data_IF_353672491327
#
_entry.id   IF_353672491327
#
_cell.length_a   1.000
_cell.length_b   1.000
_cell.length_c   1.000
_cell.angle_alpha   90.00
_cell.angle_beta   90.00
_cell.angle_gamma   90.00
#
_symmetry.space_group_name_H-M   'P 1'
#
loop_
_entity.id
_entity.type
_entity.pdbx_description
1 polymer ?
#
# COMPACT_ATOMS: atom_id res chain seq x y z
N UNK A 1 16.42 5.41 2.19
CA UNK A 1 17.07 4.39 1.73
C UNK A 1 15.67 3.31 0.85
N UNK A 2 15.24 3.45 -0.10
CA UNK A 2 14.59 2.61 -1.18
C UNK A 2 13.84 3.79 -2.33
N UNK A 3 14.82 3.93 -3.46
CA UNK A 3 14.69 4.91 -4.43
C UNK A 3 13.49 4.54 -5.31
N UNK A 4 12.89 5.45 -5.83
CA UNK A 4 12.07 5.65 -6.26
C UNK A 4 12.11 4.78 -7.58
N UNK A 5 11.69 3.33 -8.25
CA UNK A 5 11.40 2.83 -9.38
C UNK A 5 9.98 3.67 -10.06
N UNK A 6 10.69 5.05 -10.69
CA UNK A 6 9.62 5.62 -11.79
C UNK A 6 10.66 5.09 -12.85
N UNK A 7 9.43 3.73 -13.23
CA UNK A 7 9.32 3.40 -14.52
C UNK A 7 8.34 4.52 -14.89
N UNK A 8 9.03 5.62 -15.57
CA UNK A 8 8.64 6.78 -16.64
C UNK A 8 9.75 6.90 -17.30
N UNK A 9 9.81 5.22 -18.77
CA UNK A 9 10.83 5.76 -19.70
C UNK A 9 9.86 6.70 -20.36
N UNK A 10 10.12 8.31 -20.49
CA UNK A 10 10.46 9.07 -21.85
C UNK A 10 10.90 8.42 -22.97
N UNK A 11 9.91 7.77 -23.84
CA UNK A 11 9.86 7.45 -25.02
C UNK A 11 8.88 7.07 -25.80
N UNK A 12 7.52 7.59 -26.63
CA UNK A 12 6.74 7.34 -27.07
C UNK A 12 6.72 6.10 -28.21
N UNK A 13 8.19 5.40 -28.66
CA UNK A 13 8.77 4.93 -29.96
C UNK A 13 9.16 3.68 -29.54
N UNK A 14 8.85 3.08 -28.09
CA UNK A 14 8.93 1.60 -27.89
C UNK A 14 7.88 0.65 -28.06
N UNK A 15 7.85 0.15 -29.59
CA UNK A 15 6.33 -0.25 -30.00
C UNK A 15 6.13 -1.38 -29.27
N UNK A 16 5.39 -1.51 -28.63
CA UNK A 16 4.46 -2.49 -27.85
C UNK A 16 4.14 -3.60 -28.33
N UNK A 17 5.13 -4.10 -29.44
CA UNK A 17 5.16 -5.23 -30.18
C UNK A 17 6.66 -6.44 -29.82
N UNK A 18 7.19 -5.86 -28.61
CA UNK A 18 8.25 -6.96 -28.80
C UNK A 18 8.01 -7.75 -27.44
N UNK A 19 7.69 -9.06 -28.13
CA UNK A 19 7.48 -10.34 -26.77
C UNK A 19 8.19 -10.12 -25.42
N UNK A 20 9.48 -9.61 -25.61
CA UNK A 20 10.25 -9.38 -24.45
C UNK A 20 9.96 -8.05 -23.68
N UNK A 21 9.20 -7.17 -24.26
CA UNK A 21 8.56 -6.04 -23.55
C UNK A 21 7.42 -6.59 -22.49
N UNK A 22 6.98 -7.15 -23.03
CA UNK A 22 5.10 -7.73 -22.65
C UNK A 22 6.06 -8.72 -21.30
N UNK A 23 6.94 -9.44 -21.45
CA UNK A 23 7.25 -10.32 -20.29
C UNK A 23 7.93 -9.52 -19.37
N UNK A 24 8.86 -8.57 -19.68
CA UNK A 24 9.17 -7.46 -18.13
C UNK A 24 8.70 -6.63 -17.68
N UNK A 25 7.50 -6.26 -18.15
CA UNK A 25 6.02 -5.81 -17.45
C UNK A 25 5.62 -6.63 -16.91
N UNK A 26 5.52 -8.12 -16.96
CA UNK A 26 4.70 -9.00 -16.14
C UNK A 26 5.31 -9.75 -14.90
N UNK A 27 6.95 -9.58 -14.94
CA UNK A 27 7.78 -9.73 -14.10
C UNK A 27 7.94 -8.42 -13.36
N UNK A 28 7.98 -7.14 -13.86
CA UNK A 28 8.04 -5.62 -13.13
C UNK A 28 6.72 -6.12 -11.85
N UNK A 29 5.27 -6.36 -12.80
CA UNK A 29 4.07 -6.42 -11.59
C UNK A 29 3.99 -7.23 -10.50
N UNK A 30 4.97 -8.60 -10.93
CA UNK A 30 5.36 -9.78 -10.04
C UNK A 30 5.89 -9.29 -8.67
N UNK A 31 7.35 -8.76 -9.47
CA UNK A 31 8.25 -7.87 -8.32
C UNK A 31 7.46 -6.90 -7.55
N UNK A 32 6.75 -6.05 -7.80
CA UNK A 32 6.11 -4.95 -7.31
C UNK A 32 5.02 -5.26 -6.54
N UNK A 33 4.30 -6.74 -6.91
CA UNK A 33 3.39 -7.04 -5.46
C UNK A 33 4.22 -7.33 -4.47
N UNK A 34 5.43 -8.15 -4.41
CA UNK A 34 6.14 -8.73 -3.65
C UNK A 34 7.07 -7.93 -2.93
N UNK A 35 7.53 -6.38 -3.11
CA UNK A 35 7.41 -5.16 -2.32
C UNK A 35 6.37 -4.64 -2.09
N UNK A 36 5.59 -4.58 -2.45
CA UNK A 36 4.04 -4.27 -1.55
C UNK A 36 3.92 -4.92 -0.28
N UNK A 37 3.76 -6.46 -0.67
CA UNK A 37 3.40 -7.18 0.55
C UNK A 37 4.82 -7.36 1.67
N UNK A 38 6.32 -6.84 0.96
CA UNK A 38 7.23 -6.55 2.24
C UNK A 38 6.97 -5.35 3.07
N UNK A 39 6.41 -4.48 2.15
CA UNK A 39 6.20 -3.21 3.18
C UNK A 39 5.05 -3.06 4.12
N UNK A 40 4.11 -4.19 3.26
CA UNK A 40 2.88 -4.02 4.71
C UNK A 40 3.45 -5.00 5.71
N UNK A 41 4.34 -5.91 5.48
CA UNK A 41 4.64 -6.79 6.65
C UNK A 41 5.87 -6.37 7.36
N UNK A 42 6.55 -5.12 6.95
CA UNK A 42 7.34 -4.29 7.65
C UNK A 42 6.77 -3.12 8.68
N UNK A 43 5.56 -3.16 8.22
CA UNK A 43 4.80 -2.51 8.72
C UNK A 43 3.90 -2.34 9.98
N UNK A 44 3.28 -4.00 9.45
CA UNK A 44 2.39 -4.84 10.58
C UNK A 44 3.59 -4.81 11.40
N UNK A 45 4.73 -5.32 11.52
CA UNK A 45 5.48 -5.62 12.33
C UNK A 45 6.19 -4.97 13.41
N UNK A 46 6.24 -3.22 12.67
CA UNK A 46 6.72 -2.31 13.27
C UNK A 46 4.93 -1.99 14.22
N UNK A 47 4.19 -1.86 14.01
CA UNK A 47 3.39 -1.37 14.43
C UNK A 47 2.80 -2.28 15.86
N UNK A 48 2.95 -3.70 15.11
CA UNK A 48 2.67 -4.55 16.60
C UNK A 48 3.74 -4.83 17.44
N UNK A 49 4.71 -4.04 17.32
CA UNK A 49 6.02 -4.35 18.15
C UNK A 49 5.88 -2.84 19.23
N UNK A 50 5.31 -2.29 18.65
CA UNK A 50 4.51 -0.54 19.07
C UNK A 50 3.44 -1.19 20.42
N UNK A 51 2.53 -2.08 19.88
CA UNK A 51 1.73 -1.97 21.02
C UNK A 51 1.66 -2.96 21.91
N UNK A 52 2.44 -4.05 21.11
CA UNK A 52 2.96 -5.46 22.36
C UNK A 52 4.35 -5.63 22.98
N UNK A 53 5.07 -4.21 22.73
CA UNK A 53 6.02 -4.24 23.44
C UNK A 53 6.29 -2.74 24.02
N UNK A 54 5.50 -2.55 25.39
CA UNK A 54 5.48 -1.22 25.91
C UNK A 54 6.75 -0.63 26.60
N UNK A 55 7.64 -1.90 27.00
CA UNK A 55 9.20 -1.35 27.22
C UNK A 55 9.78 -1.31 26.10
N UNK A 56 10.65 -1.18 25.92
CA UNK A 56 11.81 -0.86 24.44
C UNK A 56 12.66 -2.03 24.66
N UNK A 57 12.45 -3.06 25.40
CA UNK A 57 13.70 -4.34 26.24
C UNK A 57 12.82 -5.46 25.60
N UNK A 58 13.31 -5.70 24.69
CA UNK A 58 13.10 -6.91 24.26
C UNK A 58 13.58 -8.18 24.76
N UNK A 59 12.26 -9.30 25.53
CA UNK A 59 12.48 -10.52 26.52
C UNK A 59 13.27 -11.45 25.91
N UNK A 60 14.18 -12.24 26.61
CA UNK A 60 14.55 -12.90 25.84
C UNK A 60 13.93 -14.09 25.54
N UNK A 61 12.82 -13.89 25.61
CA UNK A 61 11.94 -15.08 25.39
C UNK A 61 10.75 -14.34 25.16
N UNK A 62 9.87 -14.44 24.32
CA UNK A 62 8.70 -14.14 24.05
C UNK A 62 7.71 -15.20 24.99
N UNK A 63 6.87 -14.12 25.79
CA UNK A 63 6.45 -14.85 27.28
C UNK A 63 4.62 -14.91 26.38
N UNK A 64 4.00 -15.94 26.76
CA UNK A 64 2.48 -16.45 26.49
C UNK A 64 1.81 -14.99 26.61
N UNK A 65 1.83 -13.57 26.67
CA UNK A 65 0.76 -12.49 26.98
C UNK A 65 1.28 -12.03 25.56
N UNK A 66 2.55 -11.10 25.62
CA UNK A 66 3.03 -11.06 24.33
C UNK A 66 3.15 -12.02 23.08
N UNK A 67 2.87 -12.95 23.50
CA UNK A 67 2.44 -13.81 21.69
C UNK A 67 1.42 -13.99 21.72
N UNK A 68 0.29 -13.78 22.20
CA UNK A 68 -1.17 -13.58 22.55
C UNK A 68 -1.54 -12.15 21.72
N UNK A 69 -0.60 -11.63 22.31
CA UNK A 69 -0.91 -9.65 21.97
C UNK A 69 -0.21 -9.80 20.81
N UNK A 70 0.56 -10.21 19.98
CA UNK A 70 0.95 -10.26 18.64
C UNK A 70 -0.07 -11.22 17.65
N UNK A 71 0.00 -12.08 18.07
CA UNK A 71 -1.64 -13.07 17.59
C UNK A 71 -2.71 -11.63 17.25
N UNK A 72 -2.80 -11.37 18.25
CA UNK A 72 -4.42 -10.22 18.36
C UNK A 72 -4.15 -9.23 17.54
N UNK A 73 -3.02 -8.35 17.26
CA UNK A 73 -2.53 -7.12 16.90
C UNK A 73 -2.54 -7.56 15.52
N UNK A 74 -1.93 -8.55 14.87
CA UNK A 74 -2.28 -9.30 13.41
C UNK A 74 -3.10 -8.94 12.71
N UNK A 75 -4.05 -10.00 14.04
CA UNK A 75 -5.58 -10.43 13.21
C UNK A 75 -6.58 -9.31 13.48
N UNK A 76 -6.25 -8.15 14.21
CA UNK A 76 -7.14 -6.91 14.11
C UNK A 76 -6.62 -6.11 12.84
N UNK A 77 -5.65 -5.59 12.69
CA UNK A 77 -5.09 -5.09 12.12
C UNK A 77 -5.10 -5.72 10.45
N UNK A 78 -5.20 -6.74 10.07
CA UNK A 78 -5.67 -7.17 8.65
C UNK A 78 -7.30 -7.15 8.84
N UNK A 79 -7.72 -7.20 9.55
CA UNK A 79 -9.17 -6.87 9.96
C UNK A 79 -9.96 -5.71 9.76
N UNK A 80 -9.38 -4.92 10.23
CA UNK A 80 -8.93 -3.24 9.96
C UNK A 80 -9.06 -2.73 8.36
N UNK A 81 -7.80 -3.10 7.84
CA UNK A 81 -7.49 -3.21 6.52
C UNK A 81 -8.37 -3.73 5.40
N UNK A 82 -8.72 -4.80 5.88
CA UNK A 82 -10.07 -5.66 4.80
C UNK A 82 -11.68 -4.78 5.03
N UNK A 83 -11.79 -4.33 6.81
CA UNK A 83 -13.12 -3.71 6.23
C UNK A 83 -12.75 -2.10 5.74
N UNK A 84 -11.85 -1.23 5.87
CA UNK A 84 -11.93 -0.24 5.31
C UNK A 84 -11.30 -0.54 3.33
N UNK A 85 -10.72 -1.33 2.95
CA UNK A 85 -10.95 -2.10 1.32
C UNK A 85 -11.94 -1.94 1.11
N UNK A 86 -13.01 -3.04 2.41
CA UNK A 86 -14.45 -3.19 1.72
C UNK A 86 -15.35 -1.81 1.53
N UNK A 87 -14.93 -0.78 2.89
CA UNK A 87 -16.15 -0.09 3.10
C UNK A 87 -15.61 1.09 1.76
N UNK A 88 -14.23 1.33 1.31
CA UNK A 88 -13.90 2.21 -0.02
C UNK A 88 -14.64 1.42 -0.87
N UNK A 89 -14.41 0.58 -1.27
CA UNK A 89 -15.02 -0.65 -2.58
C UNK A 89 -16.66 0.20 -2.49
N UNK A 90 -17.49 -0.36 -1.19
CA UNK A 90 -18.19 0.23 -0.98
C UNK A 90 -18.94 1.65 -1.48
N UNK A 91 -18.28 2.43 -0.98
CA UNK A 91 -18.64 4.02 -1.44
C UNK A 91 -17.66 4.47 -2.56
N UNK A 92 -16.83 4.01 -3.74
CA UNK A 92 -16.48 3.94 -4.59
C UNK A 92 -18.16 3.52 -5.66
N UNK A 93 -18.59 2.92 -5.25
CA UNK A 93 -20.04 2.87 -6.10
C UNK A 93 -21.16 3.90 -5.31
N UNK A 94 -20.50 4.73 -4.77
CA UNK A 94 -21.63 6.03 -4.30
C UNK A 94 -20.62 7.45 -4.70
N UNK A 95 -20.45 7.87 -5.76
CA UNK A 95 -19.54 8.99 -6.32
C UNK A 95 -18.79 9.20 -5.12
N UNK A 96 -17.33 8.79 -4.55
CA UNK A 96 -16.52 9.71 -4.09
C UNK A 96 -16.02 10.76 -4.65
N UNK A 97 -17.02 12.00 -4.16
CA UNK A 97 -16.07 13.14 -4.03
C UNK A 97 -15.31 13.57 -3.28
N UNK A 98 -14.29 13.44 -3.78
CA UNK A 98 -13.03 14.05 -2.97
C UNK A 98 -12.95 15.38 -3.33
N UNK A 99 -12.82 16.23 -2.60
CA UNK A 99 -12.63 17.80 -3.50
C UNK A 99 -11.01 17.37 -3.97
N UNK A 100 -10.78 17.50 -4.81
CA UNK A 100 -9.54 17.66 -5.83
C UNK A 100 -8.88 16.56 -6.31
N UNK A 101 -10.08 15.29 -6.44
CA UNK A 101 -9.76 14.12 -7.03
C UNK A 101 -10.44 13.68 -7.78
N UNK A 102 -10.64 13.94 -8.88
CA UNK A 102 -11.83 13.15 -9.99
C UNK A 102 -11.31 12.11 -10.88
N UNK A 103 -12.54 11.46 -10.91
CA UNK A 103 -12.48 9.86 -11.05
C UNK A 103 -13.21 9.73 -12.91
N UNK A 104 -12.32 9.53 -14.05
CA UNK A 104 -12.67 9.00 -14.85
C UNK A 104 -13.53 8.26 -15.00
N UNK A 105 -14.40 7.75 -15.74
CA UNK A 105 -14.62 6.32 -16.34
C UNK A 105 -13.88 5.52 -17.28
N UNK A 106 -13.13 5.87 -17.04
CA UNK A 106 -11.79 5.27 -17.78
C UNK A 106 -10.93 4.59 -16.49
N UNK A 107 -11.27 4.82 -15.12
CA UNK A 107 -10.40 3.88 -13.86
C UNK A 107 -8.94 4.57 -13.53
N UNK A 108 -8.49 5.56 -14.60
CA UNK A 108 -7.52 6.57 -13.99
C UNK A 108 -7.76 7.67 -13.46
N UNK A 109 -7.27 7.58 -12.03
CA UNK A 109 -6.95 8.33 -11.21
C UNK A 109 -6.16 9.63 -11.14
N UNK A 110 -6.95 10.92 -11.51
CA UNK A 110 -6.09 12.31 -11.01
C UNK A 110 -6.43 12.79 -10.26
N UNK A 111 -5.05 13.41 -9.73
CA UNK A 111 -4.66 14.17 -8.69
C UNK A 111 -4.89 15.57 -8.81
N UNK A 112 -6.08 16.57 -8.65
CA UNK A 112 -5.78 17.81 -8.98
C UNK A 112 -5.52 18.66 -7.90
N UNK A 113 -4.21 18.59 -7.85
CA UNK A 113 -3.78 19.23 -6.42
C UNK A 113 -4.16 21.50 -6.85
N UNK A 114 -5.63 21.48 -5.91
CA UNK A 114 -5.96 22.88 -5.85
C UNK A 114 -5.42 24.21 -5.00
N UNK A 115 -4.19 24.13 -5.13
CA UNK A 115 -3.58 25.52 -4.30
C UNK A 115 -4.42 26.19 -3.75
N UNK A 116 -5.12 26.71 -2.98
CA UNK A 116 -5.58 27.59 -2.47
C UNK A 116 -4.49 28.51 -1.77
N UNK A 117 -3.51 28.78 -2.33
CA UNK A 117 -2.62 29.62 -1.31
C UNK A 117 -3.47 31.57 -1.07
N UNK A 118 -4.01 31.40 0.04
CA UNK A 118 -4.61 32.99 0.07
C UNK A 118 -3.24 33.68 1.01
N UNK A 119 -2.72 34.65 0.25
CA UNK A 119 -1.86 35.28 1.36
C UNK A 119 -2.82 36.20 2.35
#
# INVERSE_FOLDING_TARGET
MIDRMDISSTNPNISSTDPNWNLFLHQLQAENQRQKFTEQVQTLTGRCWDVCFSDYRPPSKLDGKTQNCINNCVNRMIDASNFMVEHLQKMSATEMRFPGVEFFSSGLMKLTVTSNYRM
#
